data_IF_671886062586
#
_entry.id   IF_671886062586
#
_cell.length_a   1.000
_cell.length_b   1.000
_cell.length_c   1.000
_cell.angle_alpha   90.00
_cell.angle_beta   90.00
_cell.angle_gamma   90.00
#
_symmetry.space_group_name_H-M   'P 1'
#
loop_
_entity.id
_entity.type
_entity.pdbx_description
1 polymer ?
#
# COMPACT_ATOMS: atom_id res chain seq x y z
N UNK A 1 3.95 18.05 -23.14
CA UNK A 1 4.28 18.54 -22.17
C UNK A 1 3.89 17.03 -20.72
N UNK A 2 4.25 16.65 -20.46
CA UNK A 2 4.65 15.57 -19.93
C UNK A 2 3.03 16.23 -18.22
N UNK A 3 2.46 15.17 -17.94
CA UNK A 3 1.23 15.02 -17.01
C UNK A 3 1.69 16.04 -15.94
N UNK A 4 2.76 15.47 -15.18
CA UNK A 4 3.47 16.20 -14.11
C UNK A 4 3.68 17.83 -14.25
N UNK A 5 3.82 18.05 -15.55
CA UNK A 5 4.62 19.17 -15.78
C UNK A 5 3.10 20.15 -16.01
N UNK A 6 1.71 19.48 -16.04
CA UNK A 6 0.54 20.17 -16.22
C UNK A 6 0.60 20.78 -15.17
N UNK A 7 0.00 19.61 -13.86
CA UNK A 7 0.07 19.59 -12.04
C UNK A 7 0.61 20.86 -11.54
N UNK A 8 2.16 20.71 -12.29
CA UNK A 8 3.25 21.64 -11.47
C UNK A 8 2.62 22.81 -11.66
N UNK A 9 2.62 23.07 -13.19
CA UNK A 9 2.09 24.74 -13.80
C UNK A 9 0.94 24.86 -13.18
N UNK A 10 -0.18 23.91 -12.64
CA UNK A 10 -1.63 24.10 -12.62
C UNK A 10 -1.47 24.71 -10.86
N UNK A 11 -0.48 24.23 -9.63
CA UNK A 11 -0.50 24.17 -8.73
C UNK A 11 0.08 25.74 -8.53
N UNK A 12 1.28 26.22 -9.20
CA UNK A 12 1.85 27.18 -9.16
C UNK A 12 0.89 28.47 -9.46
N UNK A 13 0.34 28.34 -10.64
CA UNK A 13 -0.69 29.50 -10.85
C UNK A 13 -1.80 30.07 -10.29
N UNK A 14 -2.13 28.28 -9.80
CA UNK A 14 -2.98 28.67 -8.39
C UNK A 14 -2.90 29.13 -7.49
N UNK A 15 -1.40 29.12 -6.27
CA UNK A 15 -1.05 29.45 -5.29
C UNK A 15 -0.36 30.74 -5.67
N UNK A 16 0.00 31.50 -7.14
CA UNK A 16 0.36 32.83 -7.32
C UNK A 16 -0.81 33.42 -7.00
N UNK A 17 -1.65 33.10 -7.49
CA UNK A 17 -3.16 33.96 -7.11
C UNK A 17 -4.42 34.02 -6.85
N UNK A 18 -3.80 33.01 -5.45
CA UNK A 18 -4.59 32.68 -4.46
C UNK A 18 -6.14 32.02 -4.41
N UNK A 19 -5.77 31.18 -5.62
CA UNK A 19 -6.75 30.74 -6.09
C UNK A 19 -6.94 28.86 -5.13
N UNK A 20 -7.99 28.30 -4.90
CA UNK A 20 -8.25 27.34 -4.65
C UNK A 20 -7.15 25.95 -5.45
N UNK A 21 -6.57 25.37 -4.73
CA UNK A 21 -5.01 24.34 -4.84
C UNK A 21 -6.03 23.44 -5.74
N UNK A 22 -5.00 22.85 -6.79
CA UNK A 22 -5.74 21.61 -7.17
C UNK A 22 -5.81 20.20 -6.15
N UNK A 23 -6.97 19.30 -6.28
CA UNK A 23 -6.60 18.22 -5.70
C UNK A 23 -5.38 17.31 -6.04
N UNK A 24 -4.51 16.71 -4.81
CA UNK A 24 -3.17 15.92 -4.88
C UNK A 24 -3.86 14.93 -5.73
N UNK A 25 -3.06 14.28 -6.61
CA UNK A 25 -3.51 13.48 -7.37
C UNK A 25 -3.49 11.96 -6.83
N UNK A 26 -4.18 10.98 -7.39
CA UNK A 26 -4.26 9.74 -6.65
C UNK A 26 -2.92 9.38 -7.31
N UNK A 27 -2.52 8.46 -6.54
CA UNK A 27 -1.36 7.47 -6.81
C UNK A 27 -1.70 6.20 -6.79
N UNK A 28 -0.87 5.41 -6.78
CA UNK A 28 -0.60 3.71 -6.79
C UNK A 28 0.83 3.27 -7.38
N UNK A 29 0.66 1.80 -7.89
CA UNK A 29 1.69 1.37 -8.69
C UNK A 29 0.75 0.15 -9.59
N UNK A 30 1.35 0.02 -10.34
CA UNK A 30 0.80 -1.27 -11.79
C UNK A 30 2.71 -2.07 -11.74
N UNK A 31 1.48 -3.34 -11.45
CA UNK A 31 2.37 -4.49 -11.31
C UNK A 31 2.35 -5.44 -12.60
N UNK A 32 3.05 -5.19 -13.49
CA UNK A 32 2.92 -6.12 -15.14
C UNK A 32 4.11 -7.42 -14.47
N UNK A 33 2.43 -8.26 -15.08
CA UNK A 33 3.38 -9.74 -15.24
C UNK A 33 2.83 -10.37 -16.01
N UNK A 34 3.72 -11.80 -16.12
CA UNK A 34 3.74 -13.02 -17.35
C UNK A 34 2.55 -13.86 -17.08
N UNK A 35 2.68 -14.14 -15.42
CA UNK A 35 1.74 -14.68 -14.39
C UNK A 35 2.48 -14.76 -13.33
N UNK A 36 0.90 -14.96 -12.49
CA UNK A 36 0.80 -14.84 -10.82
C UNK A 36 0.60 -16.04 -10.19
N UNK A 37 1.16 -16.47 -8.98
CA UNK A 37 1.03 -17.70 -8.22
C UNK A 37 0.50 -17.58 -6.93
N UNK A 38 -0.16 -17.96 -5.95
CA UNK A 38 -0.47 -17.77 -4.86
C UNK A 38 0.76 -18.84 -4.09
N UNK A 39 0.95 -18.59 -3.09
CA UNK A 39 1.96 -19.09 -2.68
C UNK A 39 2.07 -19.01 -0.84
N UNK A 40 2.95 -20.05 -0.03
CA UNK A 40 2.34 -20.26 0.98
C UNK A 40 3.92 -20.62 1.80
N UNK A 41 4.50 -19.89 2.81
CA UNK A 41 5.48 -20.26 3.51
C UNK A 41 4.93 -20.76 4.87
N UNK A 42 5.92 -21.44 5.36
CA UNK A 42 5.78 -22.01 6.60
C UNK A 42 6.46 -21.35 7.72
N UNK A 43 6.19 -21.24 8.65
CA UNK A 43 7.49 -21.31 9.85
C UNK A 43 7.70 -19.83 9.87
N UNK A 44 7.46 -18.85 9.46
CA UNK A 44 8.00 -17.82 9.37
C UNK A 44 8.56 -17.07 10.48
N UNK A 45 9.65 -17.33 10.43
CA UNK A 45 11.29 -16.87 11.21
C UNK A 45 10.55 -17.08 12.93
N UNK A 46 11.07 -17.83 13.44
CA UNK A 46 10.35 -18.64 15.19
C UNK A 46 11.57 -18.16 16.23
N UNK A 47 12.19 -17.40 15.67
CA UNK A 47 13.44 -16.52 16.93
C UNK A 47 13.75 -15.18 16.14
N UNK A 48 13.15 -14.89 15.41
CA UNK A 48 13.68 -13.91 14.79
C UNK A 48 12.50 -12.79 13.70
N UNK A 49 13.13 -11.21 13.99
CA UNK A 49 11.60 -10.48 13.27
C UNK A 49 11.93 -10.44 12.08
N UNK A 50 12.83 -10.98 11.15
CA UNK A 50 12.75 -10.71 9.88
C UNK A 50 12.54 -12.24 9.17
N UNK A 51 12.01 -12.33 8.29
CA UNK A 51 11.69 -13.60 7.69
C UNK A 51 11.91 -13.48 6.02
N UNK A 52 12.45 -14.10 5.40
CA UNK A 52 12.43 -14.18 3.93
C UNK A 52 11.60 -14.76 3.14
N UNK A 53 10.91 -14.26 2.32
CA UNK A 53 9.59 -14.93 1.69
C UNK A 53 10.52 -15.89 0.75
N UNK A 54 9.93 -17.05 0.22
CA UNK A 54 10.75 -18.46 -0.76
C UNK A 54 10.57 -17.50 -1.87
N UNK A 55 9.75 -16.80 -2.45
CA UNK A 55 9.11 -16.20 -3.70
C UNK A 55 8.72 -14.86 -4.01
N UNK A 56 9.76 -13.88 -4.81
CA UNK A 56 9.54 -12.77 -5.28
C UNK A 56 9.60 -12.61 -6.48
N UNK A 57 8.86 -11.13 -7.08
CA UNK A 57 8.13 -10.23 -6.66
C UNK A 57 6.97 -10.60 -5.73
N UNK A 58 6.84 -10.12 -4.39
CA UNK A 58 5.27 -10.24 -4.21
C UNK A 58 4.04 -8.93 -4.54
N UNK A 59 3.20 -9.66 -5.02
CA UNK A 59 2.04 -8.57 -4.97
C UNK A 59 1.54 -8.05 -3.88
N UNK A 60 1.13 -6.27 -4.26
CA UNK A 60 1.46 -5.06 -3.14
C UNK A 60 -0.29 -5.15 -2.63
N UNK A 61 -0.28 -5.59 -1.35
CA UNK A 61 -1.07 -6.12 -0.35
C UNK A 61 -1.99 -7.38 -1.12
N UNK A 62 -1.05 -8.34 -1.37
CA UNK A 62 -1.73 -9.82 -0.99
C UNK A 62 -1.59 -10.59 0.08
N UNK A 63 0.12 -10.14 0.61
CA UNK A 63 0.32 -10.72 1.82
C UNK A 63 -0.42 -10.77 2.68
N UNK A 64 -0.89 -11.90 3.87
CA UNK A 64 -1.51 -12.38 5.19
C UNK A 64 -0.82 -13.47 5.96
N UNK A 65 -0.96 -12.85 7.25
CA UNK A 65 0.04 -13.77 8.58
C UNK A 65 -1.54 -14.72 8.39
N UNK A 66 -0.89 -15.78 8.82
CA UNK A 66 -2.23 -17.35 9.85
C UNK A 66 -0.81 -17.31 10.53
N UNK A 67 -1.93 -16.75 11.92
CA UNK A 67 -1.01 -17.93 13.45
C UNK A 67 -1.27 -19.11 13.65
N UNK A 68 -0.09 -19.54 13.98
CA UNK A 68 -0.02 -20.83 14.69
C UNK A 68 0.21 -21.03 16.22
N UNK A 69 -0.45 -21.85 16.71
CA UNK A 69 -0.52 -21.87 18.35
C UNK A 69 -0.81 -20.92 18.97
N UNK A 70 0.37 -20.08 19.72
CA UNK A 70 0.30 -19.38 20.58
C UNK A 70 1.08 -17.81 19.77
N UNK A 71 1.37 -17.62 18.84
CA UNK A 71 1.42 -16.41 18.28
C UNK A 71 0.51 -15.49 18.45
N UNK A 72 0.66 -14.20 17.83
CA UNK A 72 -0.54 -13.26 18.50
C UNK A 72 -0.86 -12.98 16.25
N UNK A 73 -2.17 -13.13 16.37
CA UNK A 73 -2.84 -11.90 14.69
C UNK A 73 -2.19 -10.49 15.17
N UNK A 74 -1.91 -10.26 13.55
CA UNK A 74 -1.48 -9.15 12.88
C UNK A 74 -2.70 -8.05 12.66
N UNK A 75 -2.42 -6.93 13.94
CA UNK A 75 -3.39 -5.97 13.50
C UNK A 75 -3.22 -4.58 12.75
N UNK A 76 -2.09 -4.75 12.07
CA UNK A 76 -2.32 -4.03 10.87
C UNK A 76 -0.85 -4.88 9.49
N UNK A 77 -1.05 -4.61 8.39
CA UNK A 77 0.14 -5.15 7.47
C UNK A 77 0.20 -3.77 6.88
N UNK A 78 1.63 -3.73 6.63
CA UNK A 78 2.35 -2.55 6.09
C UNK A 78 3.29 -2.63 4.55
N UNK A 79 2.23 -2.42 3.77
CA UNK A 79 2.98 -2.50 2.41
C UNK A 79 4.35 -0.97 2.28
N UNK A 80 5.69 -1.34 2.47
CA UNK A 80 6.08 -0.01 2.56
C UNK A 80 6.65 0.64 1.03
N UNK A 81 6.35 0.20 -0.09
CA UNK A 81 6.66 1.26 -1.57
C UNK A 81 5.33 2.36 -1.50
N UNK A 82 4.35 2.32 -1.48
CA UNK A 82 3.29 3.18 -1.08
C UNK A 82 3.32 3.62 0.63
N UNK A 83 3.79 3.05 1.17
CA UNK A 83 3.37 3.27 2.64
C UNK A 83 2.25 3.03 3.26
N UNK A 84 1.62 1.88 2.80
CA UNK A 84 -0.42 1.56 2.78
C UNK A 84 -0.38 0.62 4.09
N UNK A 85 -1.39 1.05 4.11
CA UNK A 85 -1.15 0.33 5.88
C UNK A 85 -2.48 -0.17 5.97
N UNK A 86 -2.77 -1.82 5.86
CA UNK A 86 -4.27 -2.53 5.73
C UNK A 86 -4.73 -2.98 7.13
N UNK A 87 -5.43 -3.00 7.90
CA UNK A 87 -5.91 -3.25 8.72
C UNK A 87 -6.91 -4.60 8.90
N UNK A 88 -6.43 -5.65 8.99
CA UNK A 88 -7.10 -7.03 8.39
C UNK A 88 -8.61 -7.15 9.25
N UNK A 89 -8.68 -7.14 10.60
CA UNK A 89 -9.93 -6.95 11.39
C UNK A 89 -9.88 -5.41 12.24
N UNK A 90 -10.90 -5.20 12.08
CA UNK A 90 -11.70 -3.90 12.87
C UNK A 90 -10.55 -4.12 14.43
N UNK A 91 -9.85 -3.07 14.58
CA UNK A 91 -9.51 -2.69 16.23
C UNK A 91 -10.65 -1.92 16.84
N UNK A 92 -10.92 -2.64 18.09
CA UNK A 92 -12.05 -2.37 19.09
C UNK A 92 -11.60 -2.32 20.54
N UNK A 93 -10.08 -2.59 20.89
CA UNK A 93 -9.52 -2.58 21.88
C UNK A 93 -8.22 -1.43 21.78
N UNK A 94 -7.90 -1.08 22.78
CA UNK A 94 -6.44 0.26 22.84
C UNK A 94 -4.93 -0.77 22.52
N UNK A 95 -5.46 -1.94 23.04
CA UNK A 95 -4.35 -3.20 22.43
C UNK A 95 -4.33 -4.17 21.30
N UNK A 96 -5.40 -4.25 20.66
CA UNK A 96 -5.94 -4.78 19.53
C UNK A 96 -5.46 -6.46 19.62
N UNK A 97 -4.55 -7.27 19.04
CA UNK A 97 -5.09 -8.47 18.88
C UNK A 97 -4.43 -9.14 20.52
N UNK A 98 -3.30 -8.07 21.07
CA UNK A 98 -3.13 -8.71 22.35
C UNK A 98 -4.05 -8.33 23.09
N UNK A 99 -4.80 -7.86 22.86
CA UNK A 99 -5.84 -7.78 24.11
C UNK A 99 -5.66 -7.12 25.33
N UNK A 100 -7.11 -6.75 26.17
CA UNK A 100 -6.84 -6.29 27.52
C UNK A 100 -6.56 -4.92 27.54
N UNK A 101 -6.87 -4.24 26.77
CA UNK A 101 -6.85 -2.86 26.80
C UNK A 101 -8.26 -2.11 27.04
N UNK A 102 -8.57 -1.03 27.04
CA UNK A 102 -10.08 -0.49 27.27
C UNK A 102 -10.67 -0.48 25.79
N UNK A 103 -11.72 -0.19 25.76
CA UNK A 103 -12.68 -0.32 24.35
C UNK A 103 -12.47 0.79 24.17
N UNK A 104 -12.11 1.32 22.46
CA UNK A 104 -11.58 2.38 21.46
C UNK A 104 -13.11 2.94 21.93
N UNK A 105 -12.74 4.54 22.11
CA UNK A 105 -13.53 5.46 22.54
C UNK A 105 -12.86 6.45 21.13
N UNK A 106 -14.39 7.50 21.25
CA UNK A 106 -13.97 8.82 20.11
C UNK A 106 -13.40 9.47 20.68
N UNK A 107 -13.16 10.22 19.55
CA UNK A 107 -10.77 10.76 19.43
C UNK A 107 -9.93 10.20 19.75
N UNK A 108 -10.14 8.98 20.16
CA UNK A 108 -9.11 7.85 20.49
C UNK A 108 -8.34 7.80 18.61
N UNK A 109 -6.65 7.53 18.64
CA UNK A 109 -6.19 7.63 17.38
C UNK A 109 -5.64 5.96 16.53
N UNK A 110 -5.50 5.66 15.51
CA UNK A 110 -4.47 4.91 14.97
C UNK A 110 -3.04 5.82 14.21
N UNK A 111 -2.15 5.16 15.07
CA UNK A 111 -1.08 6.59 14.70
C UNK A 111 0.29 5.65 14.21
N UNK A 112 1.02 6.02 13.38
CA UNK A 112 2.33 5.57 12.86
C UNK A 112 3.78 6.42 13.33
N UNK A 113 4.64 5.92 13.48
CA UNK A 113 5.64 6.26 13.39
C UNK A 113 6.77 5.29 12.81
N UNK A 114 7.68 5.92 11.45
CA UNK A 114 8.71 5.48 11.08
C UNK A 114 9.63 5.85 10.16
N UNK A 115 10.82 5.59 9.38
CA UNK A 115 11.96 6.79 8.38
C UNK A 115 11.20 6.41 7.06
N UNK A 116 11.57 7.21 6.56
CA UNK A 116 11.46 7.59 4.90
C UNK A 116 12.22 8.59 4.17
N UNK A 117 13.50 7.93 3.46
CA UNK A 117 14.39 9.00 3.19
C UNK A 117 15.02 9.46 3.66
N UNK A 118 15.60 8.95 4.32
CA UNK A 118 16.52 9.66 5.82
C UNK A 118 15.30 10.61 6.77
N UNK A 119 14.37 10.78 6.42
CA UNK A 119 13.24 11.27 7.75
C UNK A 119 12.63 10.64 8.44
N UNK A 120 12.44 10.89 9.85
CA UNK A 120 12.01 10.43 10.60
C UNK A 120 10.34 10.87 10.83
N UNK A 121 9.59 10.36 11.51
CA UNK A 121 8.23 10.34 11.51
C UNK A 121 7.58 10.01 12.41
N UNK A 122 7.34 10.50 13.42
CA UNK A 122 6.73 10.29 14.91
C UNK A 122 5.49 10.29 14.71
N UNK A 123 4.40 9.55 14.95
CA UNK A 123 2.99 9.28 15.49
C UNK A 123 2.13 10.45 14.40
N UNK A 124 2.44 9.95 12.87
CA UNK A 124 1.52 10.10 12.23
C UNK A 124 0.25 9.95 12.06
N UNK A 125 -1.34 10.69 12.38
CA UNK A 125 -2.24 10.23 12.56
C UNK A 125 -2.98 9.51 11.28
N UNK A 126 -3.02 8.18 11.03
CA UNK A 126 -3.73 7.39 10.13
C UNK A 126 -5.51 7.78 9.81
N UNK A 127 -5.21 7.34 11.36
CA UNK A 127 -7.28 8.16 11.60
C UNK A 127 -7.70 8.09 12.67
N UNK A 128 -8.92 8.97 12.74
CA UNK A 128 -9.36 9.33 14.37
C UNK A 128 -10.61 8.77 14.43
N UNK A 129 -11.39 8.25 15.54
CA UNK A 129 -12.18 7.21 15.45
C UNK A 129 -13.85 8.71 16.00
N UNK A 130 -14.28 8.38 15.20
CA UNK A 130 -15.46 9.20 15.24
C UNK A 130 -16.70 9.29 16.36
N UNK A 131 -17.63 9.70 16.49
CA UNK A 131 -18.68 9.67 17.78
C UNK A 131 -19.27 8.31 17.23
N UNK A 132 -19.53 7.85 16.00
CA UNK A 132 -19.88 6.69 15.76
C UNK A 132 -19.74 6.29 14.21
N UNK A 133 -18.78 4.84 14.44
CA UNK A 133 -18.99 3.62 15.16
C UNK A 133 -17.69 3.67 16.28
N UNK A 134 -17.40 3.10 17.06
CA UNK A 134 -16.24 3.31 18.22
C UNK A 134 -15.82 2.18 17.95
N UNK A 135 -14.85 2.38 16.09
CA UNK A 135 -13.34 1.21 16.42
C UNK A 135 -13.18 1.60 15.20
N UNK A 136 -11.78 1.45 15.09
CA UNK A 136 -10.71 1.63 13.60
C UNK A 136 -11.39 0.67 12.72
N UNK A 137 -11.73 0.95 11.46
CA UNK A 137 -12.31 -0.35 10.65
C UNK A 137 -11.30 -1.03 10.22
N UNK A 138 -11.94 -2.07 9.60
CA UNK A 138 -11.34 -2.91 8.89
C UNK A 138 -10.86 -2.15 7.37
N UNK A 139 -9.62 -2.52 7.02
CA UNK A 139 -9.12 -1.93 5.51
C UNK A 139 -8.44 -3.05 5.10
N UNK A 140 -9.06 -4.31 4.60
CA UNK A 140 -8.29 -5.38 4.52
C UNK A 140 -7.71 -5.55 2.72
N UNK A 141 -8.66 -4.49 2.39
CA UNK A 141 -8.14 -4.55 0.62
C UNK A 141 -7.32 -3.24 0.41
N UNK A 142 -6.31 -3.79 -0.60
CA UNK A 142 -5.40 -2.13 -0.76
C UNK A 142 -6.09 -0.99 -1.04
N UNK A 143 -7.48 -1.27 -1.84
CA UNK A 143 -7.51 -0.21 -2.45
C UNK A 143 -8.16 1.10 -1.45
N UNK A 144 -8.71 0.45 -0.32
CA UNK A 144 -8.99 0.90 1.21
C UNK A 144 -7.96 1.20 2.42
N UNK A 145 -7.15 1.11 2.06
CA UNK A 145 -5.87 0.90 2.56
C UNK A 145 -5.32 2.31 3.02
N UNK A 146 -5.00 2.57 4.66
CA UNK A 146 -5.01 4.49 5.50
C UNK A 146 -3.24 4.06 4.47
N UNK A 147 -3.02 5.39 4.10
CA UNK A 147 -1.55 5.83 3.67
C UNK A 147 -0.96 6.37 4.33
N UNK A 148 -0.10 6.15 4.66
CA UNK A 148 1.36 7.69 5.16
C UNK A 148 2.03 8.36 4.07
N UNK A 149 1.99 10.14 4.95
CA UNK A 149 2.18 10.96 4.17
C UNK A 149 3.84 10.87 2.64
N UNK A 150 4.51 10.03 3.67
CA UNK A 150 6.18 9.80 2.70
C UNK A 150 6.36 8.26 2.78
N UNK A 151 6.69 8.21 1.91
CA UNK A 151 6.99 6.61 0.80
C UNK A 151 8.05 6.84 -0.11
N UNK A 152 8.73 5.63 -0.30
CA UNK A 152 8.69 4.33 0.27
C UNK A 152 9.16 4.40 2.02
N UNK A 153 8.92 3.53 2.63
CA UNK A 153 9.15 3.23 3.82
C UNK A 153 10.39 2.35 4.03
N UNK A 154 11.30 2.55 5.11
CA UNK A 154 12.59 1.71 5.32
C UNK A 154 12.41 0.59 6.97
N UNK A 155 12.19 -0.51 6.04
CA UNK A 155 12.03 -1.81 6.59
C UNK A 155 12.92 -1.86 7.79
N UNK A 156 11.75 -2.51 8.98
CA UNK A 156 12.25 -2.40 10.22
C UNK A 156 11.82 -1.19 10.88
N UNK A 157 11.71 0.26 10.57
CA UNK A 157 11.32 1.23 11.47
C UNK A 157 9.88 1.72 11.75
N UNK A 158 8.97 0.92 11.39
CA UNK A 158 7.58 1.28 11.35
C UNK A 158 7.26 1.23 13.15
N UNK A 159 6.71 1.74 13.85
CA UNK A 159 6.05 1.16 15.05
C UNK A 159 4.38 1.69 14.91
N UNK A 160 3.83 0.72 14.58
CA UNK A 160 2.07 1.12 14.84
C UNK A 160 1.44 1.54 16.66
N UNK A 161 0.92 2.44 16.54
CA UNK A 161 0.16 2.28 18.07
C UNK A 161 -1.31 3.25 18.07
N UNK A 162 -2.51 2.69 18.71
CA UNK A 162 -3.26 3.31 19.52
C UNK A 162 -3.08 4.23 20.00
N UNK A 163 -3.65 5.36 20.09
CA UNK A 163 -3.47 6.44 21.27
C UNK A 163 -5.05 6.43 21.73
N UNK A 164 -5.00 6.53 23.09
CA UNK A 164 -6.35 6.27 24.14
C UNK A 164 -6.09 7.82 24.62
N UNK A 165 -7.19 8.40 23.74
CA UNK A 165 -7.62 10.46 24.25
C UNK A 165 -7.62 10.62 25.31
N UNK A 166 -7.78 9.72 26.51
CA UNK A 166 -9.32 9.67 27.63
C UNK A 166 -7.80 9.62 28.71
N UNK A 167 -6.74 8.47 28.79
CA UNK A 167 -5.82 8.41 29.13
C UNK A 167 -4.29 8.76 28.59
N UNK A 168 -4.86 9.64 27.56
CA UNK A 168 -3.20 10.28 26.75
C UNK A 168 -2.24 8.99 26.59
N UNK A 169 -2.38 7.63 26.56
CA UNK A 169 -1.23 6.44 26.46
C UNK A 169 -1.26 6.25 25.12
N UNK A 170 -0.21 5.49 24.92
CA UNK A 170 0.04 4.92 23.44
C UNK A 170 0.03 3.34 23.75
N UNK A 171 -0.63 2.89 22.89
CA UNK A 171 -0.36 1.29 22.74
C UNK A 171 -0.13 0.61 21.70
N UNK A 172 1.23 0.22 21.52
CA UNK A 172 1.56 -0.50 20.39
C UNK A 172 1.11 -1.60 20.02
N UNK A 173 0.80 -2.16 18.87
CA UNK A 173 0.58 -3.28 18.18
C UNK A 173 0.80 -4.15 17.27
N UNK A 174 0.61 -5.39 16.83
CA UNK A 174 1.22 -5.86 16.13
C UNK A 174 1.21 -6.02 15.07
N UNK A 175 2.48 -5.70 14.11
CA UNK A 175 2.35 -4.90 13.22
C UNK A 175 3.12 -5.74 11.97
N UNK A 176 3.23 -6.27 10.79
CA UNK A 176 3.84 -6.86 9.98
C UNK A 176 4.31 -5.64 8.81
N UNK A 177 5.37 -5.54 8.55
CA UNK A 177 6.04 -4.91 7.56
C UNK A 177 6.52 -5.95 6.19
N UNK A 178 6.39 -5.35 5.39
CA UNK A 178 6.53 -5.78 3.87
C UNK A 178 7.02 -5.58 2.49
N UNK A 179 8.62 -5.89 2.63
CA UNK A 179 9.29 -5.57 1.33
C UNK A 179 8.49 -6.39 0.15
N UNK A 180 7.82 -5.66 -0.70
CA UNK A 180 7.15 -6.33 -2.02
C UNK A 180 8.36 -7.13 -3.48
N UNK A 181 9.38 -5.85 -3.51
CA UNK A 181 10.36 -6.06 -3.91
C UNK A 181 11.49 -7.73 -3.89
N UNK A 182 12.01 -6.98 -2.52
CA UNK A 182 12.96 -8.48 -1.90
C UNK A 182 12.66 -9.43 -1.35
N UNK A 183 10.97 -9.30 -1.07
CA UNK A 183 10.44 -10.05 -0.57
C UNK A 183 10.66 -10.70 1.15
N UNK A 184 10.97 -9.51 1.39
CA UNK A 184 11.24 -9.93 3.30
C UNK A 184 10.16 -8.94 3.54
N UNK A 185 9.74 -9.99 5.02
CA UNK A 185 8.71 -9.47 6.04
C UNK A 185 9.41 -9.18 7.37
N UNK A 186 9.09 -7.99 8.45
CA UNK A 186 9.58 -7.55 9.60
C UNK A 186 8.21 -7.52 10.43
N UNK A 187 8.48 -8.08 11.45
CA UNK A 187 7.62 -8.04 13.12
C UNK A 187 7.92 -7.44 13.64
N UNK A 188 7.15 -5.98 13.63
CA UNK A 188 7.69 -5.05 14.19
C UNK A 188 7.46 -4.79 15.88
N UNK A 189 6.57 -5.70 16.58
CA UNK A 189 6.55 -5.72 17.93
C UNK A 189 6.55 -7.10 18.48
N UNK A 190 5.75 -8.39 18.41
CA UNK A 190 6.57 -9.58 18.79
C UNK A 190 6.61 -11.00 17.48
N UNK A 191 7.99 -11.24 17.45
CA UNK A 191 8.11 -12.34 16.39
C UNK A 191 6.91 -13.89 16.58
N UNK A 192 6.98 -14.01 15.41
CA UNK A 192 6.47 -15.33 15.31
C UNK A 192 7.32 -16.28 16.12
N UNK A 193 6.44 -17.21 17.21
CA UNK A 193 7.72 -17.97 17.20
C UNK A 193 7.01 -19.67 17.45
N UNK A 194 5.65 -19.64 16.84
CA UNK A 194 5.15 -20.89 16.30
C UNK A 194 5.20 -21.53 14.93
N UNK A 195 5.80 -22.90 14.71
CA UNK A 195 6.31 -23.35 13.51
C UNK A 195 4.93 -23.75 12.91
N UNK A 196 3.76 -23.81 13.28
CA UNK A 196 2.47 -23.84 12.46
C UNK A 196 2.29 -22.39 11.82
N UNK A 197 3.21 -21.50 12.11
CA UNK A 197 1.96 -20.14 11.44
C UNK A 197 3.02 -20.25 10.29
N UNK A 198 2.05 -19.04 9.27
CA UNK A 198 1.94 -19.25 8.20
C UNK A 198 1.69 -17.89 7.23
N UNK A 199 2.23 -17.61 6.17
CA UNK A 199 2.45 -16.11 5.41
C UNK A 199 2.01 -16.45 4.01
N UNK A 200 0.82 -16.52 3.75
CA UNK A 200 0.21 -16.50 2.82
C UNK A 200 0.84 -15.19 1.50
N UNK A 201 0.30 -15.77 0.30
CA UNK A 201 0.50 -14.02 -0.26
C UNK A 201 0.86 -14.94 -1.83
N UNK A 202 0.41 -13.34 -2.97
CA UNK A 202 0.91 -13.86 -4.62
C UNK A 202 2.11 -13.45 -4.86
N UNK A 203 2.88 -14.39 -5.61
CA UNK A 203 4.48 -14.06 -6.26
C UNK A 203 3.90 -13.91 -7.73
N UNK A 204 4.55 -12.87 -8.74
CA UNK A 204 4.59 -13.30 -9.80
C UNK A 204 5.62 -12.78 -10.59
N UNK A 205 5.73 -13.38 -12.03
CA UNK A 205 6.75 -13.05 -12.67
C UNK A 205 6.77 -11.67 -13.61
N UNK A 206 7.87 -10.71 -13.51
CA UNK A 206 7.52 -9.35 -13.81
C UNK A 206 7.79 -9.47 -15.23
N UNK A 207 7.21 -8.73 -15.95
CA UNK A 207 7.76 -8.06 -17.56
C UNK A 207 8.42 -6.49 -16.92
N UNK A 208 9.34 -7.21 -17.47
CA UNK A 208 10.30 -5.58 -17.64
C UNK A 208 9.67 -5.06 -18.92
N UNK A 209 9.80 -3.45 -18.78
CA UNK A 209 10.01 -2.64 -19.81
C UNK A 209 8.61 -2.83 -21.34
N UNK A 210 7.83 -3.02 -20.04
CA UNK A 210 6.37 -3.04 -20.72
C UNK A 210 6.29 -1.04 -20.40
N UNK A 211 5.24 -0.84 -21.69
CA UNK A 211 4.75 0.54 -21.71
C UNK A 211 3.31 0.66 -21.24
N UNK A 212 3.12 1.60 -20.28
CA UNK A 212 1.96 1.91 -20.08
C UNK A 212 2.03 3.75 -20.37
N UNK A 213 0.68 4.11 -21.44
CA UNK A 213 0.46 5.25 -21.46
C UNK A 213 -0.93 5.64 -20.89
N UNK A 214 -1.46 6.56 -20.49
CA UNK A 214 -2.24 7.03 -19.82
C UNK A 214 -3.00 8.30 -20.58
N UNK A 215 -4.02 8.57 -21.55
CA UNK A 215 -4.49 9.69 -21.78
C UNK A 215 -6.04 10.16 -21.44
N UNK A 216 -5.97 11.68 -21.93
CA UNK A 216 -7.23 11.61 -21.21
C UNK A 216 -8.23 11.67 -22.02
N UNK A 217 -9.55 11.26 -21.87
CA UNK A 217 -10.50 10.52 -23.02
C UNK A 217 -10.65 11.97 -24.30
N UNK A 218 -10.81 11.10 -25.60
CA UNK A 218 -11.39 12.21 -26.61
C UNK A 218 -10.19 12.93 -26.77
N UNK A 219 -9.00 12.48 -26.11
CA UNK A 219 -7.89 14.11 -26.80
C UNK A 219 -6.79 13.22 -27.29
N UNK A 220 -5.71 13.74 -27.80
CA UNK A 220 -4.85 13.12 -27.86
C UNK A 220 -3.58 13.56 -26.54
N UNK A 221 -3.97 14.18 -25.55
CA UNK A 221 -3.22 15.00 -24.04
C UNK A 221 -2.43 13.17 -23.52
N UNK A 222 -1.86 13.25 -23.55
CA UNK A 222 -0.99 12.02 -22.85
C UNK A 222 -0.50 12.58 -21.14
N UNK A 223 -1.34 11.91 -20.20
CA UNK A 223 -0.65 12.38 -19.04
C UNK A 223 -0.03 11.93 -18.16
N UNK A 224 0.09 10.45 -18.71
CA UNK A 224 1.16 9.60 -18.13
C UNK A 224 1.55 8.37 -19.28
N UNK A 225 3.24 8.49 -19.34
CA UNK A 225 3.86 7.61 -20.34
C UNK A 225 5.48 6.92 -19.30
N UNK A 226 5.40 5.87 -18.91
CA UNK A 226 6.44 4.59 -18.05
C UNK A 226 6.65 3.49 -18.89
N UNK A 227 7.86 2.95 -18.59
CA UNK A 227 7.99 1.88 -18.69
C UNK A 227 8.04 1.14 -17.38
N UNK A 228 7.65 -0.20 -17.00
CA UNK A 228 8.18 -1.20 -15.91
C UNK A 228 9.43 -1.44 -15.55
N UNK A 229 10.04 -1.22 -14.31
CA UNK A 229 11.34 -1.96 -14.19
C UNK A 229 11.86 -3.45 -14.39
N UNK A 230 12.63 -3.73 -13.70
CA UNK A 230 13.27 -5.46 -13.73
C UNK A 230 11.82 -5.89 -13.11
N UNK A 231 11.30 -5.43 -12.02
CA UNK A 231 10.07 -5.76 -10.99
C UNK A 231 8.84 -5.93 -11.77
N UNK A 232 8.43 -5.45 -12.69
CA UNK A 232 7.28 -5.23 -13.02
C UNK A 232 6.77 -4.13 -12.76
N UNK A 233 7.13 -3.10 -12.11
CA UNK A 233 6.75 -1.71 -11.34
C UNK A 233 6.55 -0.50 -12.29
N UNK A 234 5.07 0.23 -12.17
CA UNK A 234 4.71 1.59 -12.93
C UNK A 234 4.22 2.08 -11.59
N UNK A 235 4.96 2.69 -10.97
CA UNK A 235 4.28 3.88 -10.35
C UNK A 235 3.60 5.23 -11.71
N UNK A 236 2.23 4.95 -10.80
CA UNK A 236 1.05 6.03 -11.56
C UNK A 236 0.61 7.20 -10.68
N UNK A 237 0.80 8.29 -11.43
CA UNK A 237 -0.43 9.47 -10.54
C UNK A 237 -1.49 10.13 -11.63
N UNK A 238 -2.41 10.34 -11.34
CA UNK A 238 -3.53 10.81 -11.59
C UNK A 238 -4.56 11.56 -11.41
N UNK A 239 -4.92 12.89 -12.23
CA UNK A 239 -5.24 14.01 -11.32
C UNK A 239 -6.91 13.82 -11.49
N UNK A 240 -7.61 14.34 -10.38
CA UNK A 240 -9.34 13.98 -10.76
C UNK A 240 -9.64 15.12 -11.64
N UNK A 241 -8.87 16.03 -12.05
CA UNK A 241 -9.11 17.11 -12.86
C UNK A 241 -9.03 17.09 -14.24
N UNK A 242 -8.24 16.17 -14.65
CA UNK A 242 -8.17 15.32 -15.95
C UNK A 242 -8.80 14.13 -16.62
N UNK A 243 -9.87 13.98 -15.77
CA UNK A 243 -11.24 12.58 -15.71
C UNK A 243 -11.72 12.47 -16.56
N UNK A 244 -11.78 11.98 -17.63
CA UNK A 244 -11.99 10.30 -17.39
C UNK A 244 -10.77 9.91 -18.36
N UNK A 245 -9.83 9.18 -18.20
CA UNK A 245 -9.21 8.70 -18.47
C UNK A 245 -9.21 6.96 -19.33
N UNK A 246 -8.23 7.33 -20.78
CA UNK A 246 -8.24 5.71 -21.27
C UNK A 246 -6.51 5.03 -20.81
N UNK A 247 -6.38 4.32 -20.62
CA UNK A 247 -4.69 3.51 -20.73
C UNK A 247 -4.53 2.16 -21.40
N UNK A 248 -3.43 2.31 -21.83
CA UNK A 248 -2.85 1.40 -23.02
C UNK A 248 -2.20 0.79 -22.42
N UNK A 249 -1.79 -0.42 -21.88
CA UNK A 249 -0.54 -1.22 -21.75
C UNK A 249 0.46 -2.58 -22.74
N UNK A 250 1.17 -2.03 -23.37
CA UNK A 250 2.04 -3.50 -24.34
C UNK A 250 3.55 -3.32 -24.00
N UNK A 251 3.61 -4.40 -24.26
CA UNK A 251 4.47 -5.07 -24.18
C UNK A 251 5.11 -6.23 -25.34
N UNK A 252 6.52 -6.30 -25.51
CA UNK A 252 6.49 -7.21 -26.64
C UNK A 252 6.46 -8.65 -26.88
N UNK A 253 5.37 -9.23 -27.40
CA UNK A 253 5.27 -10.63 -27.70
C UNK A 253 3.93 -11.14 -26.54
N UNK A 254 2.93 -9.51 -26.08
CA UNK A 254 2.41 -9.39 -25.59
C UNK A 254 0.82 -8.73 -26.03
N UNK A 255 -0.27 -9.64 -25.79
CA UNK A 255 -1.74 -8.93 -26.09
C UNK A 255 -1.94 -7.58 -25.54
N UNK A 256 -1.74 -6.30 -25.93
CA UNK A 256 -1.79 -5.06 -24.96
C UNK A 256 -3.22 -5.54 -24.79
N UNK A 257 -2.94 -4.69 -23.15
CA UNK A 257 -4.31 -4.53 -23.03
C UNK A 257 -4.90 -2.84 -22.64
N UNK A 258 -6.00 -2.78 -22.95
CA UNK A 258 -6.70 -1.30 -23.07
C UNK A 258 -7.76 -0.99 -22.25
N UNK A 259 -7.79 -0.23 -21.61
CA UNK A 259 -9.20 0.23 -20.10
C UNK A 259 -9.67 1.84 -20.40
N UNK A 260 -10.97 1.44 -20.89
CA UNK A 260 -11.74 3.22 -21.42
C UNK A 260 -12.41 3.41 -20.28
N UNK A 261 -12.09 5.25 -20.26
CA UNK A 261 -13.58 6.02 -19.05
C UNK A 261 -12.69 5.42 -17.89
N UNK A 262 -11.82 5.18 -17.30
CA UNK A 262 -11.33 5.22 -15.94
C UNK A 262 -11.11 6.53 -14.98
N UNK A 263 -11.69 6.33 -14.02
CA UNK A 263 -11.79 7.73 -12.59
C UNK A 263 -9.82 7.47 -12.59
N UNK A 264 -8.96 8.61 -11.79
CA UNK A 264 -8.27 8.67 -11.48
C UNK A 264 -7.61 8.19 -10.51
N UNK A 265 -8.64 7.72 -9.63
CA UNK A 265 -8.58 6.30 -8.44
C UNK A 265 -8.10 5.27 -9.49
N UNK A 266 -9.11 4.77 -10.46
CA UNK A 266 -8.99 3.90 -11.26
C UNK A 266 -8.00 3.46 -12.01
N UNK A 267 -7.33 4.58 -13.04
CA UNK A 267 -6.07 4.36 -13.47
C UNK A 267 -4.74 4.08 -12.37
N UNK A 268 -5.04 4.94 -11.73
CA UNK A 268 -3.54 4.39 -10.21
C UNK A 268 -3.42 4.13 -9.26
N UNK A 269 -4.55 3.12 -9.31
CA UNK A 269 -4.71 2.54 -8.56
C UNK A 269 -3.78 1.15 -8.35
N UNK A 270 -3.34 0.57 -7.36
CA UNK A 270 -2.70 -0.61 -6.87
C UNK A 270 -3.05 -1.67 -7.83
N UNK A 271 -2.70 -2.41 -8.36
CA UNK A 271 -2.79 -3.54 -9.42
C UNK A 271 -1.83 -4.26 -10.17
N UNK A 272 -1.81 -5.97 -9.79
CA UNK A 272 -1.05 -6.44 -10.74
C UNK A 272 -2.15 -6.97 -11.76
N UNK A 273 -1.33 -6.71 -12.73
CA UNK A 273 -1.69 -6.95 -14.60
C UNK A 273 -1.06 -8.15 -15.07
N UNK A 274 -1.81 -9.06 -15.24
CA UNK A 274 -1.40 -10.21 -15.72
C UNK A 274 -1.34 -10.12 -17.83
N UNK A 275 -0.36 -10.16 -18.25
CA UNK A 275 -0.31 -10.25 -19.62
C UNK A 275 -0.68 -11.13 -20.32
N UNK A 276 -1.14 -11.62 -21.59
CA UNK A 276 -1.47 -12.60 -21.76
C UNK A 276 -0.16 -12.74 -23.42
N UNK A 277 0.16 -13.98 -23.83
CA UNK A 277 1.03 -14.15 -24.77
C UNK A 277 0.59 -13.78 -26.02
N UNK A 278 1.00 -13.27 -27.09
CA UNK A 278 0.45 -13.52 -28.40
C UNK A 278 0.78 -14.73 -28.75
N UNK A 279 -0.40 -15.34 -30.01
CA UNK A 279 -0.53 -16.45 -30.37
C UNK A 279 0.39 -16.68 -31.74
#
# INVERSE_FOLDING_TARGET
MSGFNLLVSRWQKAATKGLTLPIAPSEGIKQICSTSTPRQDLDPAPTAHKFELSYEPVQIGSLTFTKGGTDLDQDAYIDREMGDVRIPVAITETQGAAGGGEVIAEGDMLVISYTSGGRTVTREVLFTVPASPLEIPACVAIADALRTAWYPIDLGSVVVETFDASTEVYYQLESLEIDNIEGDIYYDKTDAADASSAVDYTSYTAIETAKLEITKVDTSFITWRSYSDANGLIPVAQTVEDETYDWNLSAALKVSIIRAAQSALLASRHELVTMTPTA
#
